data_IF_754583548389
#
_entry.id   IF_754583548389
#
_cell.length_a   1.000
_cell.length_b   1.000
_cell.length_c   1.000
_cell.angle_alpha   90.00
_cell.angle_beta   90.00
_cell.angle_gamma   90.00
#
_symmetry.space_group_name_H-M   'P 1'
#
loop_
_entity.id
_entity.type
_entity.pdbx_description
1 polymer ?
#
# COMPACT_ATOMS: atom_id res chain seq x y z
N UNK A 1 -18.54 -12.07 -1.99
CA UNK A 1 -18.32 -10.87 -1.89
C UNK A 1 -17.97 -9.71 -3.25
N UNK A 2 -18.83 -8.61 -2.85
CA UNK A 2 -17.96 -7.51 -4.05
C UNK A 2 -16.38 -6.92 -3.72
N UNK A 3 -15.94 -7.01 -4.44
CA UNK A 3 -14.45 -6.34 -4.25
C UNK A 3 -14.82 -5.07 -4.91
N UNK A 4 -13.98 -3.86 -4.02
CA UNK A 4 -14.52 -2.58 -4.24
C UNK A 4 -13.23 -1.92 -4.59
N UNK A 5 -12.82 -0.78 -5.42
CA UNK A 5 -11.34 -0.26 -5.36
C UNK A 5 -11.67 1.10 -4.33
N UNK A 6 -10.86 0.82 -3.02
CA UNK A 6 -10.77 2.49 -2.02
C UNK A 6 -9.82 3.27 -2.79
N UNK A 7 -10.38 4.58 -2.72
CA UNK A 7 -9.60 5.98 -3.25
C UNK A 7 -9.12 6.29 -1.40
N UNK A 8 -7.99 5.97 -1.27
CA UNK A 8 -7.32 6.84 0.03
C UNK A 8 -7.65 8.01 0.16
N UNK A 9 -7.49 8.90 1.04
CA UNK A 9 -7.59 10.20 1.31
C UNK A 9 -6.82 10.74 1.04
N UNK A 10 -5.41 10.76 0.29
CA UNK A 10 -3.90 11.33 0.68
C UNK A 10 -3.98 13.32 -0.30
N UNK A 11 -2.99 13.54 0.77
CA UNK A 11 -2.82 15.15 0.66
C UNK A 11 -2.08 14.78 -1.06
N UNK A 12 -1.97 16.21 -1.70
CA UNK A 12 -1.48 15.12 -3.29
C UNK A 12 0.27 15.93 -2.37
N UNK A 13 0.53 16.94 -2.06
CA UNK A 13 1.46 17.41 -1.57
C UNK A 13 2.48 16.60 -0.46
N UNK A 14 2.03 15.77 -0.08
CA UNK A 14 2.52 15.17 0.84
C UNK A 14 1.27 13.34 1.25
N UNK A 15 1.44 12.77 0.02
CA UNK A 15 0.64 11.24 -0.35
C UNK A 15 1.10 10.52 0.64
N UNK A 16 0.56 10.38 1.85
CA UNK A 16 0.82 9.76 3.11
C UNK A 16 -0.36 10.08 4.45
N UNK A 17 -0.50 9.28 4.67
CA UNK A 17 -1.74 8.82 6.03
C UNK A 17 -1.57 7.72 6.92
N UNK A 18 -1.50 7.98 8.41
CA UNK A 18 -1.64 7.14 9.41
C UNK A 18 -3.21 6.67 10.29
N UNK A 19 -3.41 6.08 10.36
CA UNK A 19 -4.78 5.66 10.71
C UNK A 19 -4.25 4.37 12.18
N UNK A 20 -5.08 4.71 12.99
CA UNK A 20 -5.53 3.79 14.26
C UNK A 20 -7.25 3.07 13.72
N UNK A 21 -7.12 2.13 14.13
CA UNK A 21 -7.89 0.78 14.17
C UNK A 21 -8.46 0.13 14.90
N UNK A 22 -9.28 0.07 15.87
CA UNK A 22 -9.75 -1.49 16.78
C UNK A 22 -9.86 -2.39 15.95
N UNK A 23 -9.95 -3.44 16.27
CA UNK A 23 -10.71 -4.87 15.99
C UNK A 23 -11.91 -5.26 15.46
N UNK A 24 -12.63 -4.79 15.80
CA UNK A 24 -14.37 -4.80 16.09
C UNK A 24 -14.84 -4.70 14.86
N UNK A 25 -14.62 -4.14 13.93
CA UNK A 25 -15.13 -3.62 12.69
C UNK A 25 -14.59 -4.07 11.25
N UNK A 26 -15.51 -5.16 10.23
CA UNK A 26 -14.87 -5.29 8.85
C UNK A 26 -14.53 -4.58 8.33
N UNK A 27 -13.37 -4.77 7.76
CA UNK A 27 -12.87 -4.53 6.12
C UNK A 27 -12.88 -5.08 5.45
N UNK A 28 -14.30 -4.36 4.37
CA UNK A 28 -14.56 -5.70 3.37
C UNK A 28 -13.40 -5.41 2.28
N UNK A 29 -13.61 -6.80 1.19
CA UNK A 29 -12.74 -6.69 0.48
C UNK A 29 -12.66 -5.71 -0.50
N UNK A 30 -11.51 -4.75 -1.09
CA UNK A 30 -10.89 -3.94 -1.26
C UNK A 30 -9.48 -4.03 -2.07
N UNK A 31 -9.39 -3.22 -2.69
CA UNK A 31 -7.51 -2.66 -3.02
C UNK A 31 -7.46 -1.56 -3.44
N UNK A 32 -6.15 -0.76 -3.60
CA UNK A 32 -5.95 0.62 -3.85
C UNK A 32 -4.51 0.25 -4.53
N UNK A 33 -4.02 1.23 -5.20
CA UNK A 33 -3.06 1.99 -5.52
C UNK A 33 -1.69 1.97 -4.80
N UNK A 34 -1.94 2.17 -3.72
CA UNK A 34 -1.35 2.86 -2.06
C UNK A 34 -0.61 1.66 -2.11
N UNK A 35 0.68 1.50 -1.48
CA UNK A 35 1.22 0.98 -0.19
C UNK A 35 0.75 0.85 0.88
N UNK A 36 0.32 -0.18 1.43
CA UNK A 36 -0.01 -0.27 3.05
C UNK A 36 0.75 -1.19 3.74
N UNK A 37 1.16 -0.43 5.32
CA UNK A 37 2.12 -1.17 5.94
C UNK A 37 0.77 -1.28 7.49
N UNK A 38 0.46 -2.57 7.56
CA UNK A 38 -0.05 -2.84 8.96
C UNK A 38 0.69 -2.93 10.47
N UNK A 39 0.89 -2.42 11.01
CA UNK A 39 1.83 -3.20 12.43
C UNK A 39 0.67 -3.26 13.09
N UNK A 40 0.84 -4.46 14.13
CA UNK A 40 -0.61 -4.79 15.12
C UNK A 40 0.16 -4.46 16.48
N UNK A 41 -0.41 -3.20 16.81
CA UNK A 41 0.11 -2.60 18.54
C UNK A 41 -0.59 -3.52 19.57
N UNK A 42 -1.67 -4.25 19.27
CA UNK A 42 -2.97 -5.17 20.39
C UNK A 42 -3.41 -6.24 19.77
N UNK A 43 -3.28 -7.67 20.76
CA UNK A 43 -4.17 -8.75 20.10
C UNK A 43 -3.45 -9.27 18.69
N UNK A 44 -4.69 -10.29 18.13
CA UNK A 44 -4.77 -10.81 17.13
C UNK A 44 -5.30 -10.46 16.07
N UNK A 45 -5.08 -10.50 15.07
CA UNK A 45 -5.58 -9.55 13.79
C UNK A 45 -5.85 -10.57 12.68
N UNK A 46 -7.17 -11.06 12.29
CA UNK A 46 -7.14 -12.06 11.38
C UNK A 46 -7.09 -11.21 9.61
N UNK A 47 -6.95 -11.62 8.28
CA UNK A 47 -6.66 -10.56 7.43
C UNK A 47 -6.68 -11.85 6.52
N UNK A 48 -6.67 -11.25 5.14
CA UNK A 48 -6.39 -12.03 3.84
C UNK A 48 -5.79 -11.02 2.65
N UNK A 49 -4.91 -11.29 2.13
CA UNK A 49 -3.98 -10.83 1.18
C UNK A 49 -4.31 -11.77 0.13
N UNK A 50 -4.66 -11.43 -1.19
CA UNK A 50 -4.91 -12.44 -2.67
C UNK A 50 -5.49 -13.57 -2.34
N UNK A 51 -6.79 -13.63 -1.41
CA UNK A 51 -7.44 -15.19 -1.04
C UNK A 51 -6.90 -15.85 -0.13
N UNK A 52 -5.18 -15.24 0.18
CA UNK A 52 -4.15 -16.39 1.32
C UNK A 52 -4.68 -15.55 2.67
N UNK A 53 -5.28 -16.70 3.83
CA UNK A 53 -5.57 -16.01 4.89
C UNK A 53 -4.54 -16.05 5.78
N UNK A 54 -4.20 -14.82 6.30
CA UNK A 54 -3.13 -14.86 7.42
C UNK A 54 -3.59 -14.26 8.84
N UNK A 55 -2.61 -14.57 9.74
CA UNK A 55 -3.27 -14.45 10.98
C UNK A 55 -1.80 -13.34 11.32
N UNK A 56 -2.20 -12.14 12.08
CA UNK A 56 -0.75 -11.24 12.66
C UNK A 56 -1.40 -11.19 13.95
N UNK A 57 0.11 -11.44 15.11
CA UNK A 57 -0.10 -10.95 16.52
C UNK A 57 0.52 -9.57 16.82
N UNK A 58 0.67 -9.36 17.77
CA UNK A 58 1.18 -8.13 18.86
C UNK A 58 2.30 -7.62 18.36
N UNK A 59 3.15 -6.84 17.86
CA UNK A 59 4.28 -6.41 16.89
C UNK A 59 4.50 -7.07 15.93
N UNK A 60 3.55 -7.99 15.20
CA UNK A 60 3.76 -8.23 13.72
C UNK A 60 3.77 -6.99 12.58
N UNK A 61 4.40 -6.96 11.69
CA UNK A 61 4.41 -6.13 10.71
C UNK A 61 3.82 -6.73 8.90
N UNK A 62 2.99 -6.56 8.32
CA UNK A 62 3.19 -7.03 6.93
C UNK A 62 2.62 -5.53 6.57
N UNK A 63 3.47 -5.99 5.04
CA UNK A 63 3.29 -4.53 3.78
C UNK A 63 2.36 -5.38 2.52
N UNK A 64 1.22 -4.33 2.02
CA UNK A 64 0.19 -5.07 1.26
C UNK A 64 0.69 -3.73 0.37
N UNK A 65 1.03 -4.49 -1.25
CA UNK A 65 1.69 -3.91 -2.50
C UNK A 65 0.43 -3.20 -2.89
N UNK A 66 0.60 -2.20 -4.00
CA UNK A 66 -0.84 -1.57 -4.40
C UNK A 66 -1.06 -2.72 -5.26
N UNK A 67 -2.53 -2.81 -5.32
CA UNK A 67 -3.30 -3.51 -6.33
C UNK A 67 -3.74 -5.06 -5.15
N UNK A 68 -3.16 -5.18 -4.41
CA UNK A 68 -3.89 -6.76 -3.66
C UNK A 68 -4.55 -6.35 -3.11
N UNK A 69 -5.43 -7.07 -3.52
CA UNK A 69 -6.79 -7.41 -2.83
C UNK A 69 -6.93 -7.92 -1.22
N UNK A 70 -7.17 -7.04 -0.46
CA UNK A 70 -7.02 -7.19 0.87
C UNK A 70 -8.48 -6.77 1.68
N UNK A 71 -8.80 -8.09 2.69
CA UNK A 71 -9.56 -7.46 4.33
C UNK A 71 -9.40 -7.82 5.09
N UNK A 72 -10.16 -7.06 6.24
CA UNK A 72 -9.35 -7.74 7.80
C UNK A 72 -11.12 -7.59 8.12
N UNK A 73 -10.83 -9.28 9.17
CA UNK A 73 -12.00 -10.26 9.59
C UNK A 73 -12.33 -8.86 10.89
N UNK A 74 -13.34 -9.19 11.84
CA UNK A 74 -13.58 -8.95 13.07
C UNK A 74 -12.47 -9.55 14.19
N UNK A 75 -11.82 -8.81 14.56
CA UNK A 75 -10.67 -9.28 15.27
C UNK A 75 -11.02 -8.78 16.99
N UNK A 76 -12.03 -8.69 17.62
CA UNK A 76 -11.98 -8.04 19.08
C UNK A 76 -10.93 -7.81 19.79
N UNK A 77 -10.81 -6.91 20.60
CA UNK A 77 -9.62 -6.83 21.12
C UNK A 77 -8.55 -6.79 20.77
N UNK A 78 -8.28 -6.50 19.52
CA UNK A 78 -7.01 -6.09 18.78
C UNK A 78 -6.89 -4.54 18.42
N UNK A 79 -5.44 -4.00 18.14
CA UNK A 79 -5.38 -2.76 17.93
C UNK A 79 -4.33 -2.69 16.86
N UNK A 80 -4.66 -2.23 15.58
CA UNK A 80 -3.93 -2.07 14.44
C UNK A 80 -3.31 -0.75 14.07
N UNK A 81 -2.35 -0.17 13.67
CA UNK A 81 -1.59 1.19 12.97
C UNK A 81 -1.78 0.70 11.28
N UNK A 82 -2.16 1.29 10.71
CA UNK A 82 -2.00 1.78 9.08
C UNK A 82 -1.45 2.71 8.77
N UNK A 83 -0.18 2.66 7.59
CA UNK A 83 0.19 3.75 7.00
C UNK A 83 -0.02 3.21 5.81
N UNK A 84 -0.85 4.12 4.97
CA UNK A 84 -0.92 4.33 3.23
C UNK A 84 0.14 5.40 2.84
N UNK A 85 0.99 5.02 1.69
CA UNK A 85 1.33 6.24 0.87
C UNK A 85 1.68 5.63 -0.65
N UNK A 86 1.68 6.78 -1.47
CA UNK A 86 1.62 6.73 -2.66
C UNK A 86 3.33 6.86 -3.22
N UNK A 87 3.84 5.88 -3.71
CA UNK A 87 4.84 6.00 -4.53
C UNK A 87 5.96 7.77 -4.66
N UNK A 88 4.28 8.03 -4.67
CA UNK A 88 5.20 10.07 -5.06
C UNK A 88 5.57 10.48 -4.17
N UNK A 89 5.52 10.01 -3.11
CA UNK A 89 6.08 10.44 -1.79
C UNK A 89 7.30 10.62 -1.96
N UNK A 90 8.01 9.97 -2.74
CA UNK A 90 9.45 9.48 -2.72
C UNK A 90 9.84 10.96 -3.97
N UNK A 91 9.09 11.29 -4.83
CA UNK A 91 9.10 12.21 -5.74
C UNK A 91 10.45 13.04 -5.61
N UNK A 92 10.47 14.11 -4.42
CA UNK A 92 11.19 15.31 -4.27
C UNK A 92 12.71 14.55 -4.12
N UNK A 93 13.18 13.43 -3.94
CA UNK A 93 14.66 12.89 -4.67
C UNK A 93 14.63 13.03 -5.76
N UNK A 94 15.47 13.84 -7.06
CA UNK A 94 15.40 13.12 -8.42
C UNK A 94 16.01 12.07 -8.11
N UNK A 95 14.99 11.13 -8.23
CA UNK A 95 15.63 9.68 -8.43
C UNK A 95 15.42 9.60 -10.06
N UNK A 96 16.17 9.29 -10.59
CA UNK A 96 16.82 8.20 -11.95
C UNK A 96 15.19 7.47 -11.81
N UNK A 97 14.74 7.86 -13.17
CA UNK A 97 13.55 6.91 -13.53
C UNK A 97 13.84 5.36 -13.08
N UNK A 98 14.90 4.61 -13.08
CA UNK A 98 15.61 3.61 -12.65
C UNK A 98 15.47 3.17 -11.54
N UNK A 99 15.11 4.32 -10.48
CA UNK A 99 15.32 4.31 -9.02
C UNK A 99 14.19 4.00 -8.80
N UNK A 100 12.72 5.01 -9.34
CA UNK A 100 11.57 4.72 -8.92
C UNK A 100 10.98 3.12 -9.50
N UNK A 101 11.30 2.88 -10.63
CA UNK A 101 10.72 1.15 -10.86
C UNK A 101 11.66 0.05 -9.86
N UNK A 102 13.09 0.83 -9.31
CA UNK A 102 13.73 -0.14 -8.39
C UNK A 102 12.52 0.41 -7.14
N UNK A 103 11.76 1.31 -6.49
CA UNK A 103 11.22 1.19 -5.34
C UNK A 103 9.89 0.49 -5.97
N UNK A 104 8.93 0.66 -6.81
CA UNK A 104 8.12 -0.35 -7.22
C UNK A 104 7.94 -1.64 -7.11
N UNK A 105 9.26 -2.00 -7.93
CA UNK A 105 9.88 -3.84 -8.01
C UNK A 105 10.46 -4.23 -6.05
N UNK A 106 10.88 -2.96 -5.23
CA UNK A 106 10.88 -3.61 -4.17
C UNK A 106 9.65 -4.28 -3.52
N UNK A 107 8.76 -2.90 -3.36
CA UNK A 107 7.85 -3.51 -2.55
C UNK A 107 6.93 -4.64 -3.34
N UNK A 108 7.20 -5.27 -4.48
CA UNK A 108 6.58 -6.44 -5.21
C UNK A 108 7.60 -7.84 -5.14
N UNK A 109 8.48 -7.47 -4.20
CA UNK A 109 9.73 -8.68 -4.31
C UNK A 109 10.00 -8.76 -2.77
N UNK A 110 9.83 -8.08 -2.04
CA UNK A 110 10.22 -8.69 -0.80
C UNK A 110 9.17 -9.18 0.20
N UNK A 111 9.98 -10.10 0.93
CA UNK A 111 8.81 -10.66 2.26
C UNK A 111 8.25 -10.09 2.79
N UNK A 112 6.68 -10.20 2.62
CA UNK A 112 5.80 -8.99 3.10
C UNK A 112 5.29 -9.00 4.51
N UNK A 113 5.65 -10.83 4.87
CA UNK A 113 5.48 -10.71 6.71
C UNK A 113 6.73 -10.57 7.01
N UNK A 114 6.91 -10.09 8.65
CA UNK A 114 7.80 -9.45 9.50
C UNK A 114 8.25 -10.86 10.42
N UNK A 115 7.53 -11.93 10.03
CA UNK A 115 7.97 -13.08 10.43
C UNK A 115 9.25 -13.85 10.07
N UNK A 116 8.80 -13.24 8.35
CA UNK A 116 10.16 -14.06 7.79
C UNK A 116 11.66 -13.06 7.75
N UNK A 117 11.28 -12.11 8.49
CA UNK A 117 12.50 -11.13 8.93
C UNK A 117 13.17 -11.56 10.19
N UNK A 118 14.62 -11.18 10.33
CA UNK A 118 15.26 -11.06 11.62
C UNK A 118 14.72 -10.56 12.87
N UNK A 119 14.45 -11.04 14.03
CA UNK A 119 14.04 -10.40 15.19
C UNK A 119 14.79 -8.71 15.34
N UNK A 120 16.02 -8.58 14.84
CA UNK A 120 16.61 -7.23 14.65
C UNK A 120 16.23 -6.36 14.11
N UNK A 121 15.75 -6.77 12.67
CA UNK A 121 15.07 -5.59 11.98
C UNK A 121 13.64 -5.70 12.14
N UNK A 122 13.06 -6.72 12.59
CA UNK A 122 11.62 -6.27 12.83
C UNK A 122 11.56 -5.31 13.83
N UNK A 123 12.31 -5.05 15.08
CA UNK A 123 12.36 -4.14 15.86
C UNK A 123 12.55 -3.06 15.40
N UNK A 124 13.46 -2.96 14.78
CA UNK A 124 14.34 -1.57 13.62
C UNK A 124 12.85 -0.78 12.72
N UNK A 125 12.16 -1.97 12.34
CA UNK A 125 11.18 -1.19 11.45
C UNK A 125 9.63 -0.94 12.11
N UNK A 126 9.54 -1.56 13.31
CA UNK A 126 8.45 -1.43 14.61
C UNK A 126 8.98 0.01 14.86
N UNK A 127 10.07 0.32 15.37
CA UNK A 127 10.43 1.44 16.18
C UNK A 127 10.35 2.10 15.05
N UNK A 128 10.44 2.21 13.99
CA UNK A 128 10.98 3.19 12.77
C UNK A 128 9.01 3.97 12.55
N UNK A 129 8.16 2.50 12.44
CA UNK A 129 6.69 2.95 12.25
C UNK A 129 6.26 3.26 13.23
N UNK A 130 6.31 3.31 14.58
CA UNK A 130 5.75 4.00 15.85
C UNK A 130 6.52 5.45 15.75
N UNK A 131 7.82 5.73 15.68
CA UNK A 131 7.70 7.48 15.22
C UNK A 131 7.01 7.92 14.41
N UNK A 132 6.84 7.88 12.91
CA UNK A 132 6.42 8.00 12.20
C UNK A 132 4.54 8.44 12.42
N UNK A 133 4.12 7.04 12.92
CA UNK A 133 2.40 7.28 13.84
C UNK A 133 2.76 8.65 14.57
N UNK A 134 3.47 8.40 15.83
CA UNK A 134 3.04 9.47 16.65
C UNK A 134 3.70 11.54 16.27
N UNK A 135 4.38 11.16 15.31
CA UNK A 135 5.25 12.59 14.42
C UNK A 135 3.60 12.84 13.94
N UNK A 136 2.77 12.07 13.22
CA UNK A 136 1.42 12.08 12.99
C UNK A 136 0.30 12.00 13.31
N UNK A 137 0.60 11.83 14.25
CA UNK A 137 -0.17 11.85 15.72
C UNK A 137 0.01 13.61 16.15
N UNK A 138 0.76 13.93 16.68
CA UNK A 138 0.98 15.38 16.96
C UNK A 138 1.46 16.04 16.59
N UNK A 139 1.66 16.11 15.50
CA UNK A 139 2.05 17.42 14.26
C UNK A 139 2.86 18.49 14.64
N UNK A 140 3.52 17.89 15.41
CA UNK A 140 4.95 18.87 16.28
C UNK A 140 5.63 19.90 14.87
N UNK A 141 5.38 21.34 14.62
CA UNK A 141 6.69 21.69 14.02
C UNK A 141 7.64 21.63 13.48
N UNK A 142 7.51 21.15 11.97
CA UNK A 142 8.32 20.11 11.09
C UNK A 142 7.88 18.77 10.84
N UNK A 143 6.73 18.24 11.70
CA UNK A 143 6.52 16.76 11.62
C UNK A 143 6.54 16.11 10.33
N UNK A 144 6.04 16.94 9.50
CA UNK A 144 6.50 16.18 7.62
C UNK A 144 7.81 16.37 6.79
N UNK A 145 8.42 16.65 8.12
CA UNK A 145 9.78 16.22 7.17
C UNK A 145 10.71 15.66 8.24
N UNK A 146 9.86 15.11 9.33
CA UNK A 146 10.45 13.72 10.52
C UNK A 146 10.14 12.66 10.06
N UNK A 147 8.80 13.15 9.37
CA UNK A 147 7.94 11.84 8.78
C UNK A 147 8.67 11.31 7.42
N UNK A 148 8.97 12.20 6.57
CA UNK A 148 9.90 12.15 5.27
C UNK A 148 11.41 11.65 5.58
N UNK A 149 11.99 12.37 6.53
CA UNK A 149 13.31 11.69 7.08
C UNK A 149 13.08 10.34 7.72
N UNK A 150 12.29 9.55 8.21
CA UNK A 150 11.75 8.51 8.68
C UNK A 150 11.40 6.95 7.67
N UNK A 151 10.64 7.62 6.69
CA UNK A 151 10.18 6.99 5.99
C UNK A 151 11.48 6.62 4.60
N UNK A 152 12.37 7.79 4.17
CA UNK A 152 13.34 7.47 3.63
C UNK A 152 14.54 6.73 4.26
N UNK A 153 14.72 5.94 5.86
CA UNK A 153 15.32 5.57 6.75
C UNK A 153 15.17 4.29 6.62
N UNK A 154 13.93 4.26 5.96
CA UNK A 154 13.20 2.66 6.17
C UNK A 154 13.45 2.22 4.84
N UNK A 155 13.26 3.03 3.92
CA UNK A 155 14.07 1.78 2.24
C UNK A 155 14.99 1.16 1.89
N UNK A 156 16.03 1.65 3.07
CA UNK A 156 17.48 1.09 2.87
C UNK A 156 17.56 -0.23 3.88
N UNK A 157 16.71 -0.02 4.78
CA UNK A 157 15.98 -1.30 5.90
C UNK A 157 16.06 -2.16 4.78
N UNK A 158 14.72 -1.77 3.61
CA UNK A 158 13.61 -2.94 2.88
C UNK A 158 14.75 -3.71 2.21
N UNK A 159 15.35 -2.91 1.09
CA UNK A 159 16.17 -2.84 0.14
C UNK A 159 17.28 -3.78 0.60
N UNK A 160 17.92 -3.99 1.98
CA UNK A 160 19.35 -4.18 2.01
C UNK A 160 18.83 -5.29 3.13
N UNK A 161 18.04 -5.69 4.30
CA UNK A 161 17.83 -6.71 5.52
C UNK A 161 16.82 -7.64 5.08
N UNK A 162 15.64 -6.86 4.20
CA UNK A 162 14.17 -7.69 4.13
C UNK A 162 14.94 -8.83 2.86
N UNK A 163 14.34 -10.29 3.51
CA UNK A 163 14.22 -11.43 2.02
C UNK A 163 13.35 -10.96 0.95
N UNK A 164 14.04 -11.57 0.01
CA UNK A 164 13.42 -11.37 -1.05
C UNK A 164 12.18 -12.51 -1.35
N UNK A 165 10.94 -12.57 -1.72
CA UNK A 165 10.36 -13.67 -2.62
C UNK A 165 10.94 -14.40 -3.59
N UNK A 166 11.23 -15.46 -3.44
CA UNK A 166 11.93 -16.37 -4.50
C UNK A 166 10.73 -16.52 -5.64
N UNK A 167 10.56 -15.78 -6.80
CA UNK A 167 9.36 -16.09 -7.67
C UNK A 167 9.51 -17.79 -8.20
N UNK A 168 8.49 -18.15 -7.28
CA UNK A 168 8.04 -19.47 -8.07
C UNK A 168 7.14 -18.95 -9.25
N UNK A 169 7.71 -18.80 -10.49
CA UNK A 169 7.31 -19.19 -11.89
C UNK A 169 5.91 -18.55 -11.75
N UNK A 170 5.68 -17.01 -11.79
CA UNK A 170 4.04 -16.79 -11.78
C UNK A 170 4.00 -15.29 -12.90
N UNK A 171 5.31 -15.23 -13.46
CA UNK A 171 5.27 -14.23 -14.37
C UNK A 171 4.01 -14.23 -15.64
N UNK A 172 3.20 -15.02 -16.04
CA UNK A 172 2.34 -14.55 -16.76
C UNK A 172 0.92 -13.79 -15.56
N UNK A 173 0.85 -14.20 -14.65
CA UNK A 173 -0.44 -13.69 -13.68
C UNK A 173 0.18 -11.98 -13.43
N UNK A 174 1.40 -12.01 -13.19
CA UNK A 174 2.15 -10.48 -12.60
C UNK A 174 1.91 -9.76 -13.87
N UNK A 175 2.38 -10.33 -15.39
CA UNK A 175 2.07 -9.15 -16.10
C UNK A 175 1.15 -8.61 -16.39
N UNK A 176 -0.16 -9.37 -16.50
CA UNK A 176 -1.71 -9.23 -16.57
C UNK A 176 -2.16 -8.51 -15.61
N UNK A 177 -1.91 -8.84 -14.74
CA UNK A 177 -1.85 -7.89 -13.32
C UNK A 177 -1.09 -6.76 -13.20
N UNK A 178 -0.08 -6.23 -13.78
CA UNK A 178 0.00 -5.06 -14.01
C UNK A 178 -0.38 -4.39 -15.18
N UNK A 179 -0.55 -4.64 -16.05
CA UNK A 179 -1.33 -3.98 -17.25
C UNK A 179 -2.55 -3.90 -16.87
N UNK A 180 -3.13 -4.62 -16.10
CA UNK A 180 -4.72 -4.47 -15.46
C UNK A 180 -4.74 -3.17 -14.47
N UNK A 181 -3.78 -3.29 -13.70
CA UNK A 181 -3.31 -1.73 -13.26
C UNK A 181 -3.26 -0.46 -13.39
N UNK A 182 -2.27 -0.78 -14.46
CA UNK A 182 -2.02 0.74 -15.42
C UNK A 182 -3.04 0.79 -15.91
N UNK A 183 -3.86 0.50 -16.63
CA UNK A 183 -5.28 0.54 -17.49
C UNK A 183 -6.32 1.13 -16.30
N UNK A 184 -6.38 0.78 -15.72
CA UNK A 184 -6.94 1.15 -13.89
C UNK A 184 -6.54 2.70 -13.70
N UNK A 185 -5.09 3.13 -13.55
CA UNK A 185 -4.46 4.17 -13.21
C UNK A 185 -4.32 5.00 -14.22
N UNK A 186 -4.75 4.67 -15.79
CA UNK A 186 -5.37 5.75 -16.92
C UNK A 186 -6.63 6.36 -16.80
N UNK A 187 -7.59 5.07 -16.53
CA UNK A 187 -8.96 5.15 -16.11
C UNK A 187 -9.45 6.39 -14.79
N UNK A 188 -8.56 6.38 -14.14
CA UNK A 188 -8.06 7.29 -13.12
C UNK A 188 -8.10 8.59 -13.42
N UNK A 189 -6.53 8.77 -14.06
CA UNK A 189 -5.91 9.68 -14.46
C UNK A 189 -6.98 10.62 -15.42
N UNK A 190 -7.58 9.73 -16.40
CA UNK A 190 -8.48 10.48 -17.23
C UNK A 190 -9.88 10.95 -16.72
N UNK A 191 -10.62 10.38 -15.87
CA UNK A 191 -11.66 10.87 -14.79
C UNK A 191 -11.43 11.98 -14.23
N UNK A 192 -10.31 12.22 -13.47
CA UNK A 192 -9.84 13.04 -12.68
C UNK A 192 -9.18 14.52 -13.43
N UNK A 193 -8.98 14.47 -14.34
CA UNK A 193 -8.70 15.15 -15.27
C UNK A 193 -9.95 15.86 -16.25
N UNK A 194 -10.79 15.19 -16.22
CA UNK A 194 -12.51 15.44 -16.87
C UNK A 194 -13.51 15.64 -16.03
N UNK A 195 -13.53 15.21 -14.89
CA UNK A 195 -14.33 14.95 -14.33
C UNK A 195 -15.75 16.30 -13.80
N UNK A 196 -14.77 17.41 -14.48
CA UNK A 196 -15.71 18.49 -14.45
C UNK A 196 -16.44 18.79 -15.29
N UNK A 197 -16.89 17.90 -16.90
CA UNK A 197 -17.45 17.82 -17.83
C UNK A 197 -17.89 16.65 -17.71
N UNK A 198 -19.25 16.38 -18.79
CA UNK A 198 -19.51 14.78 -18.91
C UNK A 198 -18.45 14.33 -19.21
N UNK A 199 -18.56 13.17 -18.81
CA UNK A 199 -17.65 11.81 -19.02
C UNK A 199 -18.57 10.87 -19.90
N UNK A 200 -18.09 10.09 -20.55
CA UNK A 200 -18.83 9.32 -21.62
C UNK A 200 -18.29 7.83 -21.41
N UNK A 201 -18.81 6.77 -21.31
CA UNK A 201 -18.00 5.61 -21.50
C UNK A 201 -17.20 5.26 -22.76
N UNK A 202 -17.05 5.56 -23.98
CA UNK A 202 -16.80 5.49 -24.78
C UNK A 202 -15.23 6.34 -24.34
N UNK A 203 -15.57 7.74 -24.47
CA UNK A 203 -14.17 8.38 -24.05
C UNK A 203 -12.84 7.74 -23.34
N UNK A 204 -13.58 7.33 -22.08
CA UNK A 204 -13.08 6.53 -21.40
C UNK A 204 -12.31 4.91 -21.84
N UNK A 205 -13.23 3.97 -22.31
CA UNK A 205 -12.67 2.96 -22.83
C UNK A 205 -11.73 3.32 -24.36
N UNK A 206 -11.86 4.24 -25.00
CA UNK A 206 -10.88 4.50 -26.07
C UNK A 206 -9.30 5.04 -24.97
N UNK A 207 -9.26 5.37 -24.04
CA UNK A 207 -8.00 6.08 -23.36
C UNK A 207 -7.65 4.97 -23.01
N UNK A 208 -8.10 3.36 -22.29
CA UNK A 208 -7.52 2.56 -21.63
C UNK A 208 -7.29 1.93 -22.96
N UNK A 209 -7.84 1.56 -24.23
CA UNK A 209 -7.78 1.06 -25.18
C UNK A 209 -8.72 -0.65 -25.66
N UNK A 210 -9.70 -0.45 -24.86
CA UNK A 210 -10.68 -1.09 -24.58
C UNK A 210 -12.28 -1.25 -25.48
N UNK A 211 -12.74 -1.91 -26.23
CA UNK A 211 -13.72 -1.84 -26.79
C UNK A 211 -15.30 -1.33 -25.22
N UNK A 212 -16.18 -0.77 -25.56
CA UNK A 212 -17.07 -0.49 -24.73
C UNK A 212 -17.66 -1.62 -23.93
N UNK A 213 -17.90 -2.46 -24.46
CA UNK A 213 -18.46 -4.14 -24.52
C UNK A 213 -17.62 -4.73 -23.28
N UNK A 214 -16.34 -4.44 -23.47
CA UNK A 214 -15.95 -4.96 -22.10
C UNK A 214 -15.84 -3.84 -20.61
N UNK A 215 -16.92 -2.60 -20.93
CA UNK A 215 -17.03 -2.22 -19.53
C UNK A 215 -18.61 -2.16 -19.03
N UNK A 216 -19.30 -3.20 -19.89
CA UNK A 216 -20.79 -3.55 -19.45
C UNK A 216 -20.99 -5.16 -18.95
#
# INVERSE_FOLDING_TARGET
MAIYLEMPKLIHEFPFRTLSNEGEVLTTPHWHKEIEILLITEGVVNLFINDKPMQLKKGEIVIIKGGDIHYILPSPGSERLVFQFDISFFNDLILLNEEKESLINLFSSIKKCSRDWSAKIRKSVFDILIDIYNEDLYKIEGYSYAIKGKMYNLIPILYRQIPREIEENTVEYEINSKEILERLNNIFKYVEKNYKQPIKLEDVSYEVGFSVYYFT
#
